data_IF_062649346695
#
_entry.id   IF_062649346695
#
_cell.length_a   1.000
_cell.length_b   1.000
_cell.length_c   1.000
_cell.angle_alpha   90.00
_cell.angle_beta   90.00
_cell.angle_gamma   90.00
#
_symmetry.space_group_name_H-M   'P 1'
#
loop_
_entity.id
_entity.type
_entity.pdbx_description
1 polymer ?
#
# COMPACT_ATOMS: atom_id res chain seq x y z
N UNK A 1 18.34 7.50 -9.15
CA UNK A 1 16.76 7.07 -10.23
C UNK A 1 17.10 6.14 -11.40
N UNK A 2 15.72 4.81 -11.52
CA UNK A 2 16.06 4.31 -12.63
C UNK A 2 16.91 4.81 -14.27
N UNK A 3 16.51 6.21 -14.29
CA UNK A 3 17.00 7.36 -15.28
C UNK A 3 18.78 7.44 -15.25
N UNK A 4 19.23 7.78 -14.38
CA UNK A 4 20.55 7.97 -13.58
C UNK A 4 20.73 8.84 -12.65
N UNK A 5 19.04 9.64 -12.84
CA UNK A 5 19.11 10.91 -12.20
C UNK A 5 19.37 11.01 -10.57
N UNK A 6 20.13 12.51 -10.30
CA UNK A 6 20.11 12.69 -8.57
C UNK A 6 18.62 13.83 -8.38
N UNK A 7 18.37 13.02 -7.36
CA UNK A 7 16.61 13.42 -6.71
C UNK A 7 17.44 14.38 -4.76
N UNK A 8 17.23 15.57 -4.97
CA UNK A 8 17.10 16.10 -3.95
C UNK A 8 16.26 15.51 -2.87
N UNK A 9 17.21 15.14 -1.38
CA UNK A 9 16.59 14.43 -0.26
C UNK A 9 16.78 15.69 0.95
N UNK A 10 15.48 15.43 1.73
CA UNK A 10 15.79 16.56 3.10
C UNK A 10 16.24 15.96 3.85
N UNK A 11 16.94 16.38 4.85
CA UNK A 11 17.29 15.82 6.21
C UNK A 11 15.87 14.99 7.14
N UNK A 12 16.03 14.18 7.44
CA UNK A 12 15.31 13.42 8.39
C UNK A 12 14.79 14.26 9.47
N UNK A 13 15.20 15.12 9.99
CA UNK A 13 15.58 16.05 11.43
C UNK A 13 13.54 17.45 10.45
N UNK A 14 14.47 18.00 9.55
CA UNK A 14 13.47 18.87 8.68
C UNK A 14 11.99 18.23 8.34
N UNK A 15 12.13 16.97 7.95
CA UNK A 15 10.73 16.40 7.82
C UNK A 15 10.06 16.15 9.46
N UNK A 16 10.81 15.65 10.23
CA UNK A 16 10.09 14.81 11.45
C UNK A 16 9.65 15.92 12.54
N UNK A 17 10.69 16.53 13.06
CA UNK A 17 10.44 17.29 13.97
C UNK A 17 9.37 18.12 14.63
N UNK A 18 8.95 18.61 13.35
CA UNK A 18 7.45 19.13 13.42
C UNK A 18 6.22 17.98 14.48
N UNK A 19 6.30 17.00 14.13
CA UNK A 19 5.35 16.10 14.00
C UNK A 19 5.98 15.29 15.90
N UNK A 20 7.25 15.02 15.89
CA UNK A 20 7.80 14.74 16.86
C UNK A 20 7.13 15.84 17.71
N UNK A 21 7.11 17.04 17.82
CA UNK A 21 7.19 18.06 18.86
C UNK A 21 5.34 18.31 19.31
N UNK A 22 4.87 17.58 18.17
CA UNK A 22 3.02 17.71 18.18
C UNK A 22 2.14 16.98 18.56
N UNK A 23 2.85 15.39 18.66
CA UNK A 23 2.21 14.25 18.90
C UNK A 23 3.02 13.42 19.68
N UNK A 24 2.82 13.08 20.76
CA UNK A 24 3.29 12.51 21.83
C UNK A 24 2.80 10.84 21.41
N UNK A 25 2.55 10.50 20.51
CA UNK A 25 1.95 9.12 19.51
C UNK A 25 2.98 8.76 18.02
N UNK A 26 3.05 9.74 17.74
CA UNK A 26 3.82 9.58 16.78
C UNK A 26 5.80 9.54 17.26
N UNK A 27 5.82 10.77 18.75
CA UNK A 27 6.71 10.65 19.01
C UNK A 27 7.37 9.09 19.90
N UNK A 28 6.07 8.71 20.76
CA UNK A 28 6.68 7.12 20.88
C UNK A 28 6.82 5.82 20.34
N UNK A 29 6.01 6.21 18.66
CA UNK A 29 6.03 5.63 17.52
C UNK A 29 7.38 5.51 16.98
N UNK A 30 7.92 6.51 16.77
CA UNK A 30 9.16 7.11 16.20
C UNK A 30 9.97 6.62 16.82
N UNK A 31 10.71 6.93 18.20
CA UNK A 31 11.73 6.42 19.43
C UNK A 31 11.49 5.11 19.32
N UNK A 32 10.72 4.37 19.30
CA UNK A 32 10.55 3.06 19.66
C UNK A 32 10.89 2.25 18.44
N UNK A 33 10.36 2.41 16.85
CA UNK A 33 10.23 1.75 15.94
C UNK A 33 11.81 2.29 15.23
N UNK A 34 11.88 3.40 15.49
CA UNK A 34 13.16 4.14 13.89
C UNK A 34 14.16 3.44 13.84
N UNK A 35 14.95 2.88 15.02
CA UNK A 35 16.08 2.54 14.85
C UNK A 35 16.13 0.81 14.22
N UNK A 36 14.59 0.74 13.95
CA UNK A 36 14.63 -0.88 13.06
C UNK A 36 14.65 -0.51 11.78
N UNK A 37 14.77 0.88 11.02
CA UNK A 37 14.40 1.03 9.65
C UNK A 37 16.09 2.00 9.40
N UNK A 38 16.40 1.13 8.45
CA UNK A 38 17.98 1.87 7.94
C UNK A 38 17.38 3.13 7.40
N UNK A 39 18.46 3.98 6.56
CA UNK A 39 18.25 5.17 6.23
C UNK A 39 17.09 5.38 5.46
N UNK A 40 16.35 6.57 5.48
CA UNK A 40 15.12 7.05 4.71
C UNK A 40 15.80 8.13 4.22
N UNK A 41 15.20 7.98 2.76
CA UNK A 41 15.38 9.00 1.72
C UNK A 41 14.31 9.91 1.98
N UNK A 42 14.17 11.11 2.00
CA UNK A 42 12.90 11.83 2.36
C UNK A 42 12.71 13.23 1.34
N UNK A 43 11.99 12.53 0.04
CA UNK A 43 11.79 13.44 -1.29
C UNK A 43 10.36 14.15 -0.87
N UNK A 44 10.94 15.49 -1.44
CA UNK A 44 9.16 16.37 -2.39
C UNK A 44 8.97 15.44 -3.54
N UNK A 45 7.21 15.70 -3.44
CA UNK A 45 6.79 15.16 -5.05
C UNK A 45 6.77 16.35 -5.75
N UNK A 46 7.44 16.10 -6.88
CA UNK A 46 7.10 17.25 -7.89
C UNK A 46 6.89 16.35 -9.50
N UNK A 47 6.65 17.02 -10.29
CA UNK A 47 5.94 16.92 -12.14
C UNK A 47 7.04 15.67 -12.45
N UNK A 48 8.44 15.32 -12.03
CA UNK A 48 9.31 14.55 -12.41
C UNK A 48 9.44 13.40 -11.54
N UNK A 49 9.08 13.51 -10.31
CA UNK A 49 9.34 12.50 -9.17
C UNK A 49 7.94 11.85 -9.65
N UNK A 50 6.65 12.25 -10.06
CA UNK A 50 5.53 12.03 -10.26
C UNK A 50 5.02 10.96 -11.29
N UNK A 51 6.10 11.30 -12.81
CA UNK A 51 6.50 10.53 -14.08
C UNK A 51 7.00 9.59 -13.76
N UNK A 52 8.37 9.47 -13.01
CA UNK A 52 8.98 8.66 -13.14
C UNK A 52 8.46 6.98 -11.59
N UNK A 53 8.57 7.72 -10.68
CA UNK A 53 7.63 7.10 -9.65
C UNK A 53 6.25 6.30 -9.27
N UNK A 54 5.68 6.57 -10.37
CA UNK A 54 4.37 6.86 -10.36
C UNK A 54 3.56 7.26 -9.13
N UNK A 55 4.07 8.49 -8.30
CA UNK A 55 3.34 8.66 -7.66
C UNK A 55 2.17 9.78 -8.23
N UNK A 56 1.20 10.29 -7.37
CA UNK A 56 -0.12 10.73 -8.16
C UNK A 56 -0.32 12.08 -6.92
N UNK A 57 -0.72 13.60 -7.73
CA UNK A 57 -0.67 14.56 -7.03
C UNK A 57 -2.09 13.98 -5.82
N UNK A 58 -2.13 14.39 -4.45
CA UNK A 58 -3.26 13.81 -3.53
C UNK A 58 -2.73 12.90 -2.97
N UNK A 59 -1.94 11.96 -3.49
CA UNK A 59 -1.71 10.88 -2.40
C UNK A 59 -0.84 11.35 -1.15
N UNK A 60 -0.71 11.99 -1.11
CA UNK A 60 0.15 12.70 0.30
C UNK A 60 1.47 12.32 0.76
N UNK A 61 1.73 10.79 0.42
CA UNK A 61 3.02 10.04 0.78
C UNK A 61 2.91 8.83 -0.22
N UNK A 62 4.06 7.94 0.26
CA UNK A 62 4.30 6.72 -0.55
C UNK A 62 5.50 6.48 -0.46
N UNK A 63 5.89 5.45 0.35
CA UNK A 63 6.95 4.90 0.38
C UNK A 63 7.36 4.03 -0.91
N UNK A 64 8.39 3.99 -1.59
CA UNK A 64 9.55 2.49 -2.54
C UNK A 64 10.76 2.36 -2.11
N UNK A 65 10.73 1.22 -2.38
CA UNK A 65 12.12 0.22 -2.33
C UNK A 65 12.64 0.64 -3.94
N UNK A 66 13.84 1.04 -4.37
CA UNK A 66 14.94 0.85 -4.81
C UNK A 66 15.93 0.34 -5.00
N UNK A 67 15.66 -0.85 -5.58
CA UNK A 67 17.26 -1.57 -5.89
C UNK A 67 18.50 -0.61 -6.90
N UNK A 68 19.24 -0.63 -6.04
CA UNK A 68 20.16 0.63 -6.50
C UNK A 68 21.79 -0.28 -6.66
N UNK A 69 23.13 -0.16 -7.02
CA UNK A 69 24.12 -0.83 -7.16
C UNK A 69 24.34 -1.12 -5.90
N UNK A 70 24.09 -0.35 -4.91
CA UNK A 70 25.33 -0.42 -3.37
C UNK A 70 24.24 -1.06 -2.89
N UNK A 71 23.00 -1.90 -3.11
CA UNK A 71 21.81 -2.09 -2.35
C UNK A 71 20.32 -1.71 -2.37
N UNK A 72 19.67 -1.80 -1.64
CA UNK A 72 18.19 -1.79 -1.56
C UNK A 72 18.12 -0.51 -0.78
N UNK A 73 17.90 0.76 -1.34
CA UNK A 73 17.21 2.14 -0.79
C UNK A 73 15.73 2.14 -0.72
N UNK A 74 15.60 3.00 0.41
CA UNK A 74 14.30 3.48 0.99
C UNK A 74 13.80 4.76 0.99
N UNK A 75 12.56 5.15 0.17
CA UNK A 75 12.13 6.13 0.01
C UNK A 75 11.20 6.55 0.15
N UNK A 76 10.94 7.57 1.09
CA UNK A 76 9.40 8.16 1.22
C UNK A 76 9.29 9.56 0.73
N UNK A 77 8.46 9.36 -0.73
CA UNK A 77 7.90 10.82 -1.16
C UNK A 77 6.92 11.07 -0.34
N UNK A 78 6.73 12.39 -0.20
CA UNK A 78 5.42 13.29 0.30
C UNK A 78 5.87 14.11 -0.66
N UNK A 79 4.11 15.07 -0.61
CA UNK A 79 3.54 15.81 -1.63
C UNK A 79 4.15 17.40 -0.85
N UNK A 80 3.98 17.23 0.50
CA UNK A 80 4.82 18.61 0.73
C UNK A 80 5.95 18.30 1.81
N UNK A 81 7.12 19.06 1.83
CA UNK A 81 8.41 19.01 3.01
C UNK A 81 7.89 20.29 3.64
N UNK A 82 8.11 20.82 5.35
CA UNK A 82 8.13 19.79 5.75
C UNK A 82 6.53 19.23 6.18
N UNK A 83 5.81 17.95 6.12
CA UNK A 83 4.40 17.90 6.40
C UNK A 83 3.94 18.49 7.41
N UNK A 84 2.20 18.52 7.23
CA UNK A 84 1.84 18.88 7.86
C UNK A 84 1.01 17.85 9.24
N UNK A 85 0.43 18.34 10.37
CA UNK A 85 0.15 17.38 11.25
C UNK A 85 -1.06 16.52 10.86
N UNK A 86 -1.91 17.00 9.79
CA UNK A 86 -2.65 16.36 8.99
C UNK A 86 -2.24 15.05 8.00
N UNK A 87 -0.62 14.95 8.09
CA UNK A 87 -0.04 14.68 7.27
C UNK A 87 0.71 13.07 8.32
N UNK A 88 0.08 13.42 9.48
CA UNK A 88 1.28 12.30 10.85
C UNK A 88 0.98 10.64 10.34
N UNK A 89 -0.39 10.48 10.23
CA UNK A 89 -0.81 9.16 9.78
C UNK A 89 0.04 8.65 8.85
N UNK A 90 -0.02 9.45 7.38
CA UNK A 90 0.82 9.10 6.05
C UNK A 90 2.21 8.82 6.52
N UNK A 91 2.78 10.10 7.35
CA UNK A 91 4.42 9.53 7.54
C UNK A 91 4.21 7.67 7.88
N UNK A 92 3.51 8.12 9.26
CA UNK A 92 3.54 6.55 10.05
C UNK A 92 3.72 5.62 9.31
N UNK A 93 2.33 5.07 8.59
CA UNK A 93 2.23 4.54 7.34
C UNK A 93 2.97 4.16 6.44
N UNK A 94 3.74 5.43 5.78
CA UNK A 94 4.69 4.40 5.35
C UNK A 94 5.72 4.12 5.60
N UNK A 95 6.34 4.77 6.75
CA UNK A 95 7.71 3.93 7.87
C UNK A 95 7.05 2.86 8.04
N UNK A 96 6.38 2.62 8.46
CA UNK A 96 5.21 1.26 9.18
C UNK A 96 5.45 0.36 7.78
N UNK A 97 5.34 0.66 6.31
CA UNK A 97 5.65 -0.74 5.55
C UNK A 97 6.90 -1.10 5.84
N UNK A 98 8.53 -0.18 5.60
CA UNK A 98 9.64 -0.61 5.91
C UNK A 98 9.70 -1.41 6.95
N UNK A 99 9.23 -1.04 7.97
CA UNK A 99 9.32 -2.26 9.60
C UNK A 99 8.88 -3.45 9.09
N UNK A 100 7.69 -3.88 8.19
CA UNK A 100 6.82 -4.88 7.65
C UNK A 100 7.72 -5.58 7.05
N UNK A 101 8.27 -4.89 6.08
CA UNK A 101 9.52 -5.53 4.97
C UNK A 101 10.63 -6.36 6.00
N UNK A 102 11.23 -5.06 6.76
CA UNK A 102 12.43 -5.24 8.08
C UNK A 102 12.18 -6.52 8.77
N UNK A 103 10.65 -7.12 8.84
CA UNK A 103 10.48 -7.96 9.89
C UNK A 103 9.81 -9.14 9.22
N UNK A 104 10.40 -9.53 7.55
CA UNK A 104 10.77 -10.65 6.88
C UNK A 104 9.14 -10.66 5.88
N UNK A 105 7.99 -10.01 6.47
CA UNK A 105 6.83 -9.67 5.21
C UNK A 105 7.36 -10.08 3.64
N UNK A 106 6.71 -11.19 3.17
CA UNK A 106 6.88 -10.89 1.35
C UNK A 106 6.43 -9.71 0.83
N UNK A 107 6.68 -9.83 -0.20
CA UNK A 107 5.97 -8.08 -1.22
C UNK A 107 5.59 -9.27 -2.62
N UNK A 108 4.72 -8.60 -3.00
CA UNK A 108 4.99 -9.62 -4.56
C UNK A 108 5.75 -8.39 -5.82
N UNK A 109 6.49 -8.79 -6.64
CA UNK A 109 7.23 -8.25 -7.54
C UNK A 109 6.20 -8.48 -8.92
N UNK A 110 6.42 -7.35 -9.66
CA UNK A 110 6.03 -7.62 -11.25
C UNK A 110 6.90 -8.57 -11.87
N UNK A 111 6.63 -9.46 -12.60
CA UNK A 111 7.15 -9.98 -14.49
C UNK A 111 7.49 -9.22 -14.91
N UNK A 112 8.35 -8.23 -15.13
CA UNK A 112 9.44 -7.54 -16.08
C UNK A 112 9.88 -8.68 -16.79
N UNK A 113 9.63 -8.68 -18.35
CA UNK A 113 10.80 -9.28 -19.52
C UNK A 113 10.83 -7.66 -20.66
N UNK A 114 12.27 -8.31 -21.27
CA UNK A 114 12.51 -6.96 -21.67
C UNK A 114 12.30 -6.56 -23.46
N UNK A 115 11.03 -7.59 -23.52
CA UNK A 115 9.76 -7.29 -24.27
C UNK A 115 8.25 -7.10 -24.38
N UNK A 116 8.00 -6.49 -23.37
CA UNK A 116 6.76 -5.93 -22.83
C UNK A 116 6.83 -4.24 -22.96
N UNK A 117 5.21 -3.63 -23.63
CA UNK A 117 5.44 -2.94 -23.96
C UNK A 117 4.91 -2.21 -22.89
N UNK A 118 5.44 -0.91 -22.85
CA UNK A 118 5.68 0.33 -21.55
C UNK A 118 4.06 0.10 -20.77
N UNK A 119 3.00 0.48 -21.27
CA UNK A 119 1.29 0.20 -20.81
C UNK A 119 1.56 -1.21 -20.16
N UNK A 120 1.87 -1.95 -20.58
CA UNK A 120 1.90 -3.76 -19.95
C UNK A 120 2.85 -3.60 -18.40
N UNK A 121 3.88 -2.95 -18.72
CA UNK A 121 4.76 -2.96 -17.82
C UNK A 121 4.31 -2.29 -16.40
N UNK A 122 3.54 -0.88 -16.79
CA UNK A 122 2.87 0.02 -16.00
C UNK A 122 2.01 -0.63 -15.45
N UNK A 123 1.08 -1.65 -15.91
CA UNK A 123 -0.20 -2.33 -15.50
C UNK A 123 0.53 -3.75 -14.41
N UNK A 124 1.53 -3.98 -14.65
CA UNK A 124 1.96 -5.77 -14.22
C UNK A 124 2.44 -4.66 -12.64
N UNK A 125 3.37 -3.56 -12.84
CA UNK A 125 3.65 -2.43 -11.68
C UNK A 125 2.61 -2.53 -10.36
N UNK A 126 1.55 -1.72 -11.08
CA UNK A 126 0.47 -1.50 -10.51
C UNK A 126 -0.24 -2.46 -9.92
N UNK A 127 -0.75 -3.67 -10.66
CA UNK A 127 -1.34 -4.97 -10.16
C UNK A 127 -0.36 -5.75 -8.50
N UNK A 128 1.13 -5.78 -8.79
CA UNK A 128 1.49 -6.47 -8.19
C UNK A 128 1.73 -5.24 -6.51
N UNK A 129 1.64 -3.91 -6.75
CA UNK A 129 1.69 -2.99 -5.59
C UNK A 129 0.30 -3.25 -5.08
N UNK A 130 -0.59 -3.29 -5.85
CA UNK A 130 -2.41 -3.70 -5.25
C UNK A 130 -2.48 -4.86 -4.55
N UNK A 131 -1.80 -5.65 -4.94
CA UNK A 131 -1.51 -7.40 -4.31
C UNK A 131 -0.69 -7.22 -2.58
N UNK A 132 0.14 -6.16 -3.12
CA UNK A 132 1.02 -6.29 -1.67
C UNK A 132 0.39 -5.33 -0.99
N UNK A 133 -0.16 -4.33 -0.91
CA UNK A 133 -0.60 -3.57 -0.27
C UNK A 133 -2.04 -3.71 0.34
N UNK A 134 -2.40 -4.54 -0.21
CA UNK A 134 -4.03 -5.43 0.12
C UNK A 134 -3.74 -5.93 1.86
N UNK A 135 -2.65 -6.72 1.79
CA UNK A 135 -2.30 -7.45 3.33
C UNK A 135 -1.47 -6.24 3.83
N UNK A 136 -0.07 -5.57 3.30
CA UNK A 136 0.94 -4.61 4.05
C UNK A 136 0.05 -3.55 4.79
N UNK A 137 -1.31 -3.05 4.24
CA UNK A 137 -1.87 -1.79 4.50
C UNK A 137 -2.45 -2.19 5.88
N UNK A 138 -3.26 -2.96 5.97
CA UNK A 138 -3.75 -3.86 7.33
C UNK A 138 -2.91 -4.02 8.24
N UNK A 139 -1.48 -4.62 7.95
CA UNK A 139 -0.20 -4.67 9.05
C UNK A 139 -0.18 -3.54 9.66
N UNK A 140 0.32 -2.87 8.67
CA UNK A 140 0.51 -1.23 8.89
C UNK A 140 -0.31 -0.15 10.17
N UNK A 141 -1.78 -0.65 9.81
CA UNK A 141 -2.95 0.10 10.37
C UNK A 141 -2.52 -0.59 11.94
N UNK A 142 -2.31 -1.89 12.03
CA UNK A 142 -2.67 -2.41 13.16
C UNK A 142 -1.19 -2.37 13.73
N UNK A 143 0.10 -2.34 13.67
CA UNK A 143 1.12 -1.24 14.60
C UNK A 143 0.81 -0.29 14.71
N UNK A 144 0.51 0.58 13.69
CA UNK A 144 -0.01 1.84 14.59
C UNK A 144 -0.91 2.17 15.24
N UNK A 145 -1.76 1.26 15.29
CA UNK A 145 -2.99 1.46 16.27
C UNK A 145 -2.96 1.05 17.58
N UNK A 146 -1.26 0.04 17.88
CA UNK A 146 -0.33 -0.20 19.08
C UNK A 146 -0.04 1.26 20.19
N UNK A 147 0.36 2.64 19.00
CA UNK A 147 0.67 3.72 19.36
C UNK A 147 -0.32 4.74 19.47
N UNK A 148 -1.43 4.27 19.42
CA UNK A 148 -2.59 5.55 19.06
C UNK A 148 -2.97 6.31 18.09
N UNK A 149 -2.26 5.53 17.06
CA UNK A 149 -1.95 6.85 15.49
C UNK A 149 -3.19 5.44 14.96
N UNK A 150 -4.48 6.47 14.69
CA UNK A 150 -5.60 5.82 13.67
C UNK A 150 -6.16 6.27 13.06
N UNK A 151 -6.31 4.97 11.68
CA UNK A 151 -6.92 5.43 10.31
C UNK A 151 -8.32 5.93 10.52
N UNK A 152 -8.95 5.78 11.70
CA UNK A 152 -10.42 5.88 11.35
C UNK A 152 -10.99 6.97 10.37
N UNK A 153 -10.57 8.30 10.76
CA UNK A 153 -11.29 9.40 9.99
C UNK A 153 -10.85 9.53 8.72
N UNK A 154 -9.42 9.03 8.01
CA UNK A 154 -9.16 8.77 6.84
C UNK A 154 -9.71 7.59 5.88
N UNK A 155 -10.03 6.95 6.54
CA UNK A 155 -10.38 5.26 6.11
C UNK A 155 -12.02 5.62 5.64
N UNK A 156 -13.27 6.68 6.70
CA UNK A 156 -14.08 7.29 5.83
C UNK A 156 -14.21 8.22 4.95
N UNK A 157 -13.30 8.88 4.43
CA UNK A 157 -13.29 9.71 3.60
C UNK A 157 -12.81 8.96 2.13
N UNK A 158 -11.81 7.93 2.61
CA UNK A 158 -11.45 7.21 1.27
C UNK A 158 -12.12 6.61 0.84
N UNK A 159 -13.41 5.17 1.53
CA UNK A 159 -14.82 5.08 1.32
C UNK A 159 -15.58 5.67 0.53
N UNK A 160 -15.82 7.38 0.91
CA UNK A 160 -16.13 7.94 0.11
C UNK A 160 -16.16 8.42 -1.30
N UNK A 161 -14.99 8.50 -0.93
CA UNK A 161 -13.84 9.05 -2.27
C UNK A 161 -13.91 8.08 -3.11
N UNK A 162 -14.04 6.80 -2.66
CA UNK A 162 -13.98 5.42 -3.98
C UNK A 162 -15.36 5.65 -4.52
N UNK A 163 -16.36 5.37 -3.69
CA UNK A 163 -17.41 5.06 -4.18
C UNK A 163 -18.05 6.54 -4.84
N UNK A 164 -17.61 7.65 -4.60
CA UNK A 164 -17.61 8.41 -5.90
C UNK A 164 -16.34 8.43 -7.23
N UNK A 165 -15.42 8.15 -7.18
CA UNK A 165 -15.11 7.74 -8.11
C UNK A 165 -15.27 6.50 -9.40
N UNK A 166 -16.13 5.42 -8.50
CA UNK A 166 -16.77 4.31 -8.90
C UNK A 166 -18.25 4.23 -9.63
N UNK A 167 -18.78 5.25 -9.02
CA UNK A 167 -20.22 5.53 -9.59
C UNK A 167 -20.45 5.70 -11.08
N UNK A 168 -19.67 6.11 -11.43
CA UNK A 168 -19.68 6.38 -13.37
C UNK A 168 -19.12 5.37 -13.88
N UNK A 169 -18.57 4.37 -13.50
CA UNK A 169 -17.76 3.23 -13.82
C UNK A 169 -18.56 1.71 -14.59
N UNK A 170 -18.62 1.44 -15.28
CA UNK A 170 -18.92 0.40 -16.49
C UNK A 170 -18.32 -0.89 -15.10
N UNK A 171 -18.60 -1.65 -15.07
CA UNK A 171 -17.78 -2.84 -14.41
C UNK A 171 -16.99 -3.76 -15.60
N UNK A 172 -15.85 -3.18 -14.99
CA UNK A 172 -14.52 -3.75 -15.88
C UNK A 172 -14.56 -5.34 -16.14
N UNK A 173 -14.38 -5.45 -17.10
CA UNK A 173 -13.89 -6.64 -18.17
C UNK A 173 -13.37 -7.99 -17.04
N UNK A 174 -14.07 -9.10 -16.74
CA UNK A 174 -13.27 -10.40 -16.30
C UNK A 174 -11.80 -10.51 -16.22
N UNK A 175 -10.97 -10.54 -15.63
CA UNK A 175 -9.61 -10.70 -15.78
C UNK A 175 -8.36 -10.02 -16.36
N UNK A 176 -9.21 -8.69 -16.78
CA UNK A 176 -8.08 -7.65 -17.19
C UNK A 176 -7.46 -7.13 -16.32
N UNK A 177 -6.24 -6.32 -16.22
CA UNK A 177 -5.66 -6.19 -15.07
C UNK A 177 -6.22 -4.66 -14.11
N UNK A 178 -6.67 -3.82 -14.95
CA UNK A 178 -8.03 -3.31 -14.36
C UNK A 178 -9.20 -4.41 -13.26
N UNK A 179 -9.62 -4.98 -13.68
CA UNK A 179 -10.53 -5.84 -12.94
C UNK A 179 -10.46 -6.40 -11.81
N UNK A 180 -8.68 -7.11 -11.77
CA UNK A 180 -8.12 -7.26 -10.82
C UNK A 180 -7.48 -6.78 -9.57
N UNK A 181 -7.09 -5.34 -10.44
CA UNK A 181 -6.77 -4.59 -9.21
C UNK A 181 -8.12 -4.19 -8.69
N UNK A 182 -8.98 -4.04 -8.95
CA UNK A 182 -10.46 -3.97 -8.20
C UNK A 182 -10.70 -4.39 -7.37
N UNK A 183 -10.56 -5.61 -7.66
CA UNK A 183 -10.83 -6.96 -6.89
C UNK A 183 -9.53 -6.61 -5.33
N UNK A 184 -8.62 -6.65 -5.37
CA UNK A 184 -7.46 -6.13 -4.09
C UNK A 184 -8.38 -4.97 -3.80
N UNK A 185 -8.27 -3.78 -4.21
CA UNK A 185 -8.91 -2.74 -3.59
C UNK A 185 -9.96 -3.25 -2.95
N UNK A 186 -11.11 -3.93 -3.52
CA UNK A 186 -12.12 -4.53 -2.49
C UNK A 186 -11.48 -5.04 -1.63
N UNK A 187 -11.15 -6.17 -1.41
CA UNK A 187 -10.29 -6.70 -0.53
C UNK A 187 -9.83 -6.05 0.82
N UNK A 188 -8.85 -4.89 0.08
CA UNK A 188 -8.23 -4.15 1.08
C UNK A 188 -9.48 -3.22 1.95
N UNK A 189 -10.33 -2.82 1.01
CA UNK A 189 -11.08 -2.17 2.08
C UNK A 189 -12.05 -2.89 3.09
N UNK A 190 -12.47 -4.38 2.54
CA UNK A 190 -13.21 -5.11 3.70
C UNK A 190 -12.07 -5.82 4.92
N UNK A 191 -10.78 -5.56 4.44
CA UNK A 191 -9.69 -6.23 5.72
C UNK A 191 -9.68 -4.96 6.61
N UNK A 192 -9.57 -3.32 6.15
CA UNK A 192 -9.34 -2.44 7.29
C UNK A 192 -10.11 -2.86 8.31
N UNK A 193 -11.60 -3.46 8.01
CA UNK A 193 -13.16 -3.21 9.06
C UNK A 193 -12.61 -3.81 9.83
N UNK A 194 -11.55 -5.21 9.79
CA UNK A 194 -11.48 -5.68 11.35
C UNK A 194 -10.42 -5.09 12.23
N UNK A 195 -10.23 -3.72 11.97
CA UNK A 195 -9.05 -2.81 12.31
C UNK A 195 -9.30 -1.89 13.06
N UNK A 196 -9.94 -0.99 12.32
CA UNK A 196 -9.82 0.41 12.33
C UNK A 196 -11.52 0.63 12.71
N UNK A 197 -12.49 0.32 13.10
CA UNK A 197 -14.13 1.01 12.58
C UNK A 197 -15.21 0.09 13.78
N UNK A 198 -15.65 1.37 14.73
CA UNK A 198 -17.16 1.22 15.23
C UNK A 198 -18.16 0.87 14.69
N UNK A 199 -18.08 1.52 13.46
CA UNK A 199 -19.51 2.27 12.40
C UNK A 199 -19.51 1.09 11.22
N UNK A 200 -19.99 0.04 11.55
CA UNK A 200 -20.66 -1.11 10.30
C UNK A 200 -21.44 -0.26 9.39
N UNK A 201 -21.67 0.66 9.38
CA UNK A 201 -22.86 1.87 8.37
C UNK A 201 -21.83 1.89 6.63
N UNK A 202 -20.63 2.52 7.38
CA UNK A 202 -19.55 2.69 5.95
C UNK A 202 -19.74 1.50 5.27
N UNK A 203 -19.01 0.50 5.49
CA UNK A 203 -18.77 -0.70 5.09
C UNK A 203 -19.75 -1.62 4.56
N UNK A 204 -20.95 -1.22 5.24
CA UNK A 204 -22.30 -2.23 4.71
C UNK A 204 -22.47 -1.28 3.45
N UNK A 205 -22.84 -0.02 3.38
CA UNK A 205 -22.76 1.02 2.13
C UNK A 205 -21.69 0.79 0.83
N UNK A 206 -20.31 0.30 1.44
CA UNK A 206 -19.50 -0.16 0.47
C UNK A 206 -19.86 -1.52 -0.21
N UNK A 207 -19.67 -2.31 0.56
CA UNK A 207 -20.29 -3.89 0.17
C UNK A 207 -21.36 -3.98 -0.65
N UNK A 208 -22.70 -3.16 -0.17
CA UNK A 208 -23.84 -3.12 -1.23
C UNK A 208 -23.97 -2.49 -1.96
N UNK A 209 -22.98 -1.30 -2.24
CA UNK A 209 -22.30 -0.44 -3.59
C UNK A 209 -22.12 -1.32 -4.63
N UNK A 210 -21.23 -2.23 -4.14
CA UNK A 210 -20.01 -3.57 -4.79
C UNK A 210 -20.76 -4.35 -5.29
N UNK A 211 -21.98 -4.73 -4.40
CA UNK A 211 -22.12 -6.17 -5.08
C UNK A 211 -23.42 -5.87 -6.02
N UNK A 212 -24.00 -4.45 -5.98
CA UNK A 212 -24.67 -4.55 -7.22
C UNK A 212 -24.12 -3.73 -8.33
N UNK A 213 -22.80 -3.38 -8.19
CA UNK A 213 -22.51 -2.76 -9.34
C UNK A 213 -21.34 -3.26 -9.99
N UNK A 214 -20.66 -3.75 -9.09
CA UNK A 214 -19.94 -5.09 -9.72
C UNK A 214 -19.65 -6.41 -9.32
N UNK A 215 -20.71 -7.30 -9.30
CA UNK A 215 -20.85 -8.62 -8.75
C UNK A 215 -19.47 -9.41 -8.41
N UNK A 216 -18.94 -9.47 -9.82
CA UNK A 216 -18.16 -10.27 -10.26
C UNK A 216 -16.64 -10.05 -9.52
N UNK A 217 -16.53 -8.83 -9.31
CA UNK A 217 -15.59 -8.01 -8.29
C UNK A 217 -15.64 -8.69 -6.97
N UNK A 218 -16.92 -8.53 -6.31
CA UNK A 218 -17.33 -9.28 -5.36
C UNK A 218 -17.13 -10.42 -4.93
N UNK A 219 -17.44 -11.43 -5.84
CA UNK A 219 -17.16 -12.76 -5.88
C UNK A 219 -16.24 -13.33 -5.75
N UNK A 220 -15.29 -12.64 -6.77
CA UNK A 220 -13.42 -12.98 -6.78
C UNK A 220 -13.15 -12.24 -5.04
N UNK A 221 -13.70 -11.17 -4.80
CA UNK A 221 -12.95 -10.73 -3.78
C UNK A 221 -13.39 -11.50 -2.47
N UNK A 222 -14.46 -11.84 -2.56
CA UNK A 222 -14.95 -12.89 -1.08
C UNK A 222 -14.31 -13.83 -1.27
N UNK A 223 -14.27 -14.60 -2.37
CA UNK A 223 -12.78 -15.77 -2.29
C UNK A 223 -11.36 -15.61 -2.06
N UNK A 224 -11.05 -13.77 -1.61
CA UNK A 224 -9.52 -14.15 -1.48
C UNK A 224 -10.15 -13.36 -0.03
N UNK A 225 -10.97 -13.24 0.44
CA UNK A 225 -11.41 -12.51 1.48
C UNK A 225 -11.36 -14.11 2.73
N UNK A 226 -12.07 -15.15 1.87
CA UNK A 226 -12.10 -16.86 2.38
C UNK A 226 -10.70 -16.96 2.61
N UNK A 227 -9.71 -17.20 1.64
CA UNK A 227 -8.49 -17.57 1.71
C UNK A 227 -7.38 -16.70 2.64
N UNK A 228 -8.08 -15.39 2.89
CA UNK A 228 -7.29 -14.42 4.07
C UNK A 228 -7.75 -15.64 5.66
N UNK A 229 -8.91 -15.81 5.55
CA UNK A 229 -9.64 -16.04 6.71
C UNK A 229 -8.90 -17.46 7.16
N UNK A 230 -8.80 -18.83 5.98
CA UNK A 230 -8.01 -19.52 6.06
C UNK A 230 -6.53 -19.66 6.70
N UNK A 231 -5.51 -18.91 5.89
CA UNK A 231 -4.48 -18.55 6.14
C UNK A 231 -3.85 -17.68 7.31
N UNK A 232 -4.39 -16.76 7.17
CA UNK A 232 -4.39 -15.64 8.40
C UNK A 232 -3.17 -15.15 7.44
N UNK A 233 -3.00 -13.48 7.98
CA UNK A 233 -1.90 -12.44 7.10
C UNK A 233 -0.94 -11.89 8.55
N UNK A 234 -1.20 -12.79 9.51
CA UNK A 234 -0.28 -11.87 11.22
C UNK A 234 1.35 -12.56 10.95
N UNK A 235 1.53 -13.38 10.29
CA UNK A 235 3.53 -13.57 10.64
C UNK A 235 3.21 -14.00 8.57
N UNK A 236 4.93 -13.48 8.19
CA UNK A 236 5.77 -13.70 7.31
C UNK A 236 5.18 -14.98 6.26
N UNK A 237 5.33 -15.95 7.17
CA UNK A 237 5.21 -17.32 6.47
C UNK A 237 3.52 -17.67 6.15
N UNK A 238 2.63 -17.33 6.81
CA UNK A 238 1.43 -17.28 6.15
C UNK A 238 1.05 -16.30 5.51
N UNK A 239 1.65 -15.41 5.26
CA UNK A 239 1.49 -14.22 4.10
C UNK A 239 2.12 -14.84 3.15
N UNK A 240 2.74 -15.54 2.89
CA UNK A 240 3.91 -16.08 1.66
C UNK A 240 2.70 -17.02 1.40
N UNK A 241 1.92 -17.99 2.09
CA UNK A 241 1.09 -18.95 1.43
C UNK A 241 0.16 -18.35 0.67
N UNK A 242 -0.67 -17.82 1.53
CA UNK A 242 -2.19 -17.03 1.45
C UNK A 242 -1.33 -15.90 -0.05
N UNK A 243 -0.42 -15.50 -0.24
CA UNK A 243 0.17 -14.95 -1.91
C UNK A 243 0.67 -16.24 -2.84
N UNK A 244 0.39 -17.03 -2.53
CA UNK A 244 1.13 -17.81 -3.36
C UNK A 244 -0.29 -18.41 -4.05
N UNK A 245 -0.69 -18.50 -3.06
CA UNK A 245 -2.64 -19.18 -3.12
C UNK A 245 -3.70 -18.21 -4.06
N UNK A 246 -3.46 -17.16 -4.03
CA UNK A 246 -3.80 -15.77 -4.79
C UNK A 246 -3.36 -16.19 -5.98
N UNK A 247 -1.68 -15.65 -6.23
CA UNK A 247 -1.14 -15.95 -7.74
C UNK A 247 -1.60 -17.65 -8.41
N UNK A 248 -2.17 -18.08 -8.10
CA UNK A 248 -2.22 -20.03 -8.85
C UNK A 248 -4.00 -19.43 -8.79
N UNK A 249 -4.35 -19.32 -7.76
CA UNK A 249 -6.04 -19.23 -8.08
C UNK A 249 -6.45 -18.06 -9.35
N UNK A 250 -5.88 -16.75 -9.52
CA UNK A 250 -6.23 -15.93 -10.36
C UNK A 250 -5.32 -16.13 -11.19
N UNK A 251 -4.39 -16.95 -11.68
CA UNK A 251 -3.24 -17.35 -12.84
C UNK A 251 -2.78 -16.48 -12.52
N UNK A 252 -1.85 -15.64 -11.90
CA UNK A 252 -1.41 -14.15 -12.46
C UNK A 252 0.33 -14.59 -12.18
N UNK A 253 0.79 -16.05 -11.86
CA UNK A 253 2.57 -16.23 -11.77
C UNK A 253 3.60 -16.00 -12.93
N UNK A 254 2.91 -15.67 -13.95
CA UNK A 254 3.51 -14.86 -15.36
C UNK A 254 3.74 -13.35 -15.15
N UNK A 255 2.95 -12.58 -14.83
CA UNK A 255 2.27 -11.32 -14.25
C UNK A 255 3.58 -10.69 -12.96
N UNK A 256 3.07 -11.52 -11.95
CA UNK A 256 3.70 -11.17 -10.59
C UNK A 256 4.43 -12.71 -9.86
N UNK A 257 5.22 -12.10 -9.16
CA UNK A 257 5.73 -13.01 -8.16
C UNK A 257 6.17 -12.72 -7.04
N UNK A 258 6.17 -13.78 -5.98
CA UNK A 258 6.75 -13.39 -4.96
C UNK A 258 7.87 -13.35 -4.69
N UNK A 259 8.38 -12.13 -3.91
CA UNK A 259 9.31 -11.83 -3.48
C UNK A 259 10.14 -12.63 -2.10
N UNK A 260 11.13 -13.18 -2.30
CA UNK A 260 12.22 -13.83 -1.15
C UNK A 260 12.60 -12.77 -0.49
N UNK A 261 12.23 -12.87 1.32
CA UNK A 261 12.42 -11.92 2.13
C UNK A 261 14.20 -11.73 1.91
N UNK A 262 13.85 -9.93 1.81
CA UNK A 262 15.62 -9.28 1.68
C UNK A 262 16.30 -9.98 3.29
N UNK A 263 17.47 -10.67 3.01
CA UNK A 263 18.18 -11.34 3.59
C UNK A 263 19.45 -10.30 4.38
#
# INVERSE_FOLDING_TARGET
MPSGKTIETYAEEDVINQLLSSSPEFKNYYETERDNIDNIYWIKSNEEIESTLGFQRGQRGKAYLLKGKTGIKKLIVLEQIPPTLNDLFIVAHEMAHFLIINKGFPAISPCLSDGLENDEKIARIGLAASMSTMIHDPLCNSLLKKYGISYGNLFKNHVINMLKNFSNIEEPVPNTYFGIELVFKYVLVNLHDNTIIDDNICLEKYNQFFENKFPHITDEGKFILDLVKIWGYNTPGRVSYLYQDILNAMKLNEVCKLEKPIA
#
